data_IF_236646521768
#
_entry.id   IF_236646521768
#
_cell.length_a   1.000
_cell.length_b   1.000
_cell.length_c   1.000
_cell.angle_alpha   90.00
_cell.angle_beta   90.00
_cell.angle_gamma   90.00
#
_symmetry.space_group_name_H-M   'P 1'
#
loop_
_entity.id
_entity.type
_entity.pdbx_description
1 polymer ?
#
# COMPACT_ATOMS: atom_id res chain seq x y z
N UNK A 1 1.82 20.17 12.47
CA UNK A 1 1.31 21.11 11.56
C UNK A 1 1.70 22.46 11.45
N UNK A 2 2.60 22.47 10.05
CA UNK A 2 2.97 23.21 9.18
C UNK A 2 4.16 23.22 9.80
N UNK A 3 4.92 22.05 9.61
CA UNK A 3 6.17 21.70 10.15
C UNK A 3 7.09 21.53 8.36
N UNK A 4 6.79 20.21 8.28
CA UNK A 4 7.24 19.84 6.68
C UNK A 4 5.87 19.81 6.28
N UNK A 5 6.12 20.15 4.55
CA UNK A 5 5.26 19.82 3.34
C UNK A 5 6.29 19.27 2.54
N UNK A 6 5.87 18.21 1.92
CA UNK A 6 6.35 17.89 0.35
C UNK A 6 5.76 18.43 -0.94
N UNK A 7 5.88 19.16 -1.96
CA UNK A 7 5.34 19.12 -3.21
C UNK A 7 6.42 18.35 -4.14
N UNK A 8 5.36 17.55 -4.72
CA UNK A 8 5.58 17.04 -5.84
C UNK A 8 4.67 17.23 -7.33
N UNK A 9 5.37 17.05 -8.33
CA UNK A 9 4.42 17.90 -9.60
C UNK A 9 4.00 16.06 -10.07
N UNK A 10 2.30 16.07 -10.19
CA UNK A 10 1.69 14.80 -10.47
C UNK A 10 1.47 15.13 -12.14
N UNK A 11 1.96 14.46 -12.93
CA UNK A 11 2.02 14.72 -14.04
C UNK A 11 0.25 14.53 -15.08
N UNK A 12 -0.48 14.26 -14.74
CA UNK A 12 -1.71 13.85 -14.86
C UNK A 12 -2.68 15.20 -15.08
N UNK A 13 -2.22 16.45 -15.41
CA UNK A 13 -3.02 17.67 -15.68
C UNK A 13 -2.53 18.74 -16.36
N UNK A 14 -0.65 18.36 -16.75
CA UNK A 14 0.02 19.72 -17.11
C UNK A 14 0.01 21.15 -16.37
N UNK A 15 0.57 20.59 -15.18
CA UNK A 15 0.30 21.87 -14.46
C UNK A 15 2.24 21.84 -14.29
N UNK A 16 2.84 23.13 -14.93
CA UNK A 16 3.56 23.80 -14.45
C UNK A 16 4.03 24.06 -13.06
N UNK A 17 5.37 23.88 -12.34
CA UNK A 17 5.12 24.33 -10.76
C UNK A 17 4.55 25.24 -10.55
N UNK A 18 3.79 25.14 -9.57
CA UNK A 18 3.09 26.72 -8.96
C UNK A 18 4.38 27.27 -8.32
N UNK A 19 4.97 28.28 -8.64
CA UNK A 19 5.85 28.86 -7.90
C UNK A 19 5.04 29.68 -7.22
N UNK A 20 3.90 30.45 -7.36
CA UNK A 20 3.18 31.06 -6.60
C UNK A 20 3.20 30.52 -4.98
N UNK A 21 2.47 28.98 -5.23
CA UNK A 21 1.78 28.25 -3.85
C UNK A 21 3.36 27.79 -3.28
N UNK A 22 4.35 27.74 -4.78
CA UNK A 22 5.86 27.22 -3.35
C UNK A 22 6.14 28.61 -2.54
N UNK A 23 5.98 29.41 -3.37
CA UNK A 23 6.23 30.78 -2.13
C UNK A 23 5.16 30.78 -0.77
N UNK A 24 4.29 31.06 -0.96
CA UNK A 24 3.13 30.75 -0.13
C UNK A 24 3.53 30.15 0.82
N UNK A 25 3.53 28.18 0.06
CA UNK A 25 3.98 27.38 1.49
C UNK A 25 5.01 27.25 1.99
N UNK A 26 6.68 28.54 1.93
CA UNK A 26 7.53 28.94 2.58
C UNK A 26 7.39 29.51 3.38
N UNK A 27 6.35 30.44 3.37
CA UNK A 27 5.81 31.15 4.45
C UNK A 27 4.98 30.93 5.79
N UNK A 28 4.57 29.44 5.30
CA UNK A 28 3.64 28.83 6.33
C UNK A 28 4.47 27.86 7.15
N UNK A 29 5.00 27.10 6.33
CA UNK A 29 5.96 25.72 6.54
C UNK A 29 7.00 25.96 7.03
N UNK A 30 7.56 25.58 8.06
CA UNK A 30 9.09 25.41 8.39
C UNK A 30 9.93 25.03 7.65
N UNK A 31 9.61 24.02 6.92
CA UNK A 31 10.84 23.11 5.70
C UNK A 31 9.54 22.77 4.51
N UNK A 32 9.93 23.17 3.50
CA UNK A 32 9.37 22.91 2.20
C UNK A 32 10.15 21.83 1.03
N UNK A 33 9.95 20.69 1.22
CA UNK A 33 10.39 19.73 0.21
C UNK A 33 10.02 19.94 -1.14
N UNK A 34 10.50 19.70 -2.29
CA UNK A 34 10.54 19.97 -3.37
C UNK A 34 10.68 18.99 -4.35
N UNK A 35 10.05 17.83 -4.59
CA UNK A 35 10.66 16.70 -5.57
C UNK A 35 10.38 17.40 -7.01
N UNK A 36 12.00 17.55 -7.61
CA UNK A 36 11.57 17.80 -9.69
C UNK A 36 12.16 17.07 -10.26
N UNK A 37 12.26 17.21 -11.70
CA UNK A 37 12.85 16.42 -12.55
C UNK A 37 13.53 17.50 -13.46
N UNK A 38 13.86 17.39 -14.25
CA UNK A 38 14.84 18.25 -15.07
C UNK A 38 14.27 19.45 -15.76
N UNK A 39 12.35 19.13 -15.89
CA UNK A 39 11.93 20.06 -16.56
C UNK A 39 11.71 21.15 -15.41
N UNK A 40 11.19 20.55 -14.27
CA UNK A 40 10.86 21.76 -12.52
C UNK A 40 11.98 22.81 -12.53
N UNK A 41 13.10 22.10 -12.36
CA UNK A 41 14.39 22.87 -12.23
C UNK A 41 14.98 23.90 -13.04
N UNK A 42 14.90 23.34 -13.97
CA UNK A 42 14.63 24.17 -15.45
C UNK A 42 13.86 25.82 -15.29
N UNK A 43 12.36 25.93 -14.74
CA UNK A 43 11.58 26.59 -14.25
C UNK A 43 12.01 27.43 -13.03
N UNK A 44 12.45 26.58 -12.48
CA UNK A 44 12.91 27.25 -10.88
C UNK A 44 14.62 28.20 -11.34
N UNK A 45 15.05 27.58 -12.06
CA UNK A 45 16.31 28.35 -12.31
C UNK A 45 15.74 30.00 -13.25
N UNK A 46 14.73 29.39 -13.91
CA UNK A 46 14.22 31.29 -14.83
C UNK A 46 13.48 31.69 -13.76
N UNK A 47 13.05 31.89 -13.06
CA UNK A 47 12.11 31.96 -12.17
C UNK A 47 12.68 33.15 -10.87
N UNK A 48 13.57 32.28 -10.68
CA UNK A 48 14.59 32.67 -9.27
C UNK A 48 16.16 32.83 -8.97
N UNK A 49 16.54 32.76 -10.66
CA UNK A 49 18.16 32.38 -10.49
C UNK A 49 18.82 31.80 -9.32
N UNK A 50 19.92 31.25 -9.86
CA UNK A 50 20.79 30.28 -9.39
C UNK A 50 21.12 30.58 -7.41
N UNK A 51 21.13 32.26 -7.64
CA UNK A 51 21.64 32.68 -6.20
C UNK A 51 20.37 32.24 -5.01
N UNK A 52 19.06 32.50 -5.37
CA UNK A 52 18.18 32.77 -4.81
C UNK A 52 17.45 31.21 -4.45
N UNK A 53 17.73 30.36 -5.15
CA UNK A 53 17.93 28.96 -4.84
C UNK A 53 18.28 28.52 -3.82
N UNK A 54 19.84 28.79 -4.15
CA UNK A 54 21.11 28.03 -3.29
C UNK A 54 20.67 28.77 -1.95
N UNK A 55 20.28 30.02 -1.60
CA UNK A 55 20.29 30.86 -0.19
C UNK A 55 18.85 30.03 0.23
N UNK A 56 17.58 29.21 -1.01
CA UNK A 56 16.38 29.29 0.16
C UNK A 56 17.04 27.43 1.00
N UNK A 57 17.86 27.16 -0.20
CA UNK A 57 18.43 25.37 0.44
C UNK A 57 19.21 25.59 1.54
N UNK A 58 20.09 26.46 1.23
CA UNK A 58 21.41 26.61 2.71
C UNK A 58 20.83 27.22 3.73
N UNK A 59 19.39 28.26 3.42
CA UNK A 59 19.11 28.67 4.96
C UNK A 59 18.10 27.57 5.53
N UNK A 60 17.90 26.51 4.66
CA UNK A 60 16.64 25.31 5.29
C UNK A 60 15.45 25.47 5.12
N UNK A 61 14.76 26.63 4.13
CA UNK A 61 13.73 26.62 4.01
C UNK A 61 13.41 25.62 2.43
N UNK A 62 14.00 25.73 1.97
CA UNK A 62 13.58 24.35 0.43
C UNK A 62 14.74 23.61 0.94
N UNK A 63 14.51 21.89 0.69
CA UNK A 63 15.03 20.73 0.93
C UNK A 63 14.67 20.64 -0.86
N UNK A 64 15.28 20.57 -1.97
CA UNK A 64 15.50 20.33 -2.97
C UNK A 64 15.77 19.15 -3.37
N UNK A 65 14.75 18.53 -3.88
CA UNK A 65 15.60 16.70 -4.16
C UNK A 65 15.41 16.47 -6.10
N UNK A 66 16.36 15.65 -6.47
CA UNK A 66 15.80 15.31 -7.69
C UNK A 66 15.27 13.83 -7.70
N UNK A 67 14.41 13.35 -8.55
CA UNK A 67 13.64 12.26 -9.12
C UNK A 67 14.52 11.72 -9.57
N UNK A 68 15.00 10.33 -9.53
CA UNK A 68 15.96 9.24 -10.37
C UNK A 68 15.38 8.53 -10.96
N UNK A 69 13.56 8.35 -10.52
CA UNK A 69 13.00 7.59 -10.84
C UNK A 69 11.24 8.11 -10.51
N UNK A 70 10.50 7.36 -12.13
CA UNK A 70 9.02 7.84 -11.55
C UNK A 70 8.43 6.46 -12.00
N UNK A 71 6.60 6.74 -11.42
CA UNK A 71 5.79 5.54 -11.17
C UNK A 71 5.15 5.78 -12.99
N UNK A 72 4.93 4.70 -13.36
CA UNK A 72 4.47 4.41 -14.72
C UNK A 72 3.82 3.65 -15.20
N UNK A 73 3.14 4.15 -16.27
CA UNK A 73 2.43 2.79 -16.96
C UNK A 73 2.45 2.83 -18.55
N UNK A 74 2.59 1.31 -18.80
CA UNK A 74 3.35 0.90 -20.16
C UNK A 74 1.55 -0.15 -20.91
N UNK A 75 0.97 0.05 -21.82
CA UNK A 75 -0.12 -0.50 -22.54
C UNK A 75 0.87 -1.75 -23.25
N UNK A 76 0.39 -2.91 -23.32
CA UNK A 76 1.18 -4.01 -24.70
C UNK A 76 0.02 -4.25 -25.10
N UNK A 77 0.61 -5.06 -26.50
CA UNK A 77 -0.71 -5.33 -27.32
C UNK A 77 -1.66 -6.09 -26.59
N UNK A 78 -3.54 -6.35 -26.82
CA UNK A 78 -4.26 -7.12 -25.93
C UNK A 78 -4.87 -6.32 -24.45
N UNK A 79 -4.76 -5.19 -24.70
CA UNK A 79 -5.22 -4.34 -23.90
C UNK A 79 -4.50 -4.65 -22.29
N UNK A 80 -3.21 -5.53 -22.01
CA UNK A 80 -2.25 -5.35 -21.33
C UNK A 80 -1.83 -4.31 -20.65
N UNK A 81 -1.32 -4.19 -19.60
CA UNK A 81 -0.90 -3.04 -18.78
C UNK A 81 0.55 -3.49 -18.02
N UNK A 82 1.32 -2.34 -17.54
CA UNK A 82 2.40 -2.93 -16.46
C UNK A 82 2.38 -1.30 -15.79
N UNK A 83 2.63 -1.32 -14.37
CA UNK A 83 2.89 -0.77 -13.76
C UNK A 83 4.13 -1.15 -12.92
N UNK A 84 5.09 0.22 -12.87
CA UNK A 84 6.79 0.47 -12.36
C UNK A 84 6.92 1.15 -12.02
N UNK A 85 8.34 1.19 -11.45
CA UNK A 85 9.35 2.75 -11.65
C UNK A 85 10.33 2.73 -12.85
N UNK A 86 9.83 3.61 -13.04
CA UNK A 86 11.07 3.71 -14.30
C UNK A 86 11.86 4.67 -14.08
N UNK A 87 13.28 4.95 -14.95
CA UNK A 87 14.23 5.32 -14.44
C UNK A 87 14.95 5.31 -16.26
N UNK A 88 15.89 6.59 -16.04
CA UNK A 88 16.62 7.32 -17.04
C UNK A 88 18.13 6.27 -16.85
N UNK A 89 18.49 5.61 -17.65
CA UNK A 89 19.48 4.46 -17.44
C UNK A 89 20.60 5.83 -17.96
N UNK A 90 21.42 5.57 -16.83
CA UNK A 90 23.13 6.00 -16.77
C UNK A 90 22.90 7.86 -16.86
N UNK A 91 22.38 8.19 -16.02
CA UNK A 91 22.34 9.32 -15.49
C UNK A 91 22.42 9.87 -14.24
N UNK A 92 23.52 10.58 -13.91
CA UNK A 92 23.36 11.13 -12.99
C UNK A 92 22.80 12.41 -12.58
N UNK A 93 22.83 12.62 -11.10
CA UNK A 93 22.19 14.36 -11.02
C UNK A 93 23.25 14.86 -11.14
N UNK A 94 24.86 14.89 -11.36
CA UNK A 94 25.19 16.09 -11.84
C UNK A 94 24.91 16.34 -13.38
N UNK A 95 24.70 15.16 -14.01
CA UNK A 95 24.57 15.13 -15.29
C UNK A 95 23.19 16.05 -15.59
N UNK A 96 21.79 15.83 -14.61
CA UNK A 96 20.94 16.33 -15.00
C UNK A 96 20.56 17.66 -14.58
N UNK A 97 21.90 18.27 -13.39
CA UNK A 97 21.90 19.17 -12.98
C UNK A 97 22.09 20.27 -14.32
N UNK A 98 23.26 19.33 -14.66
CA UNK A 98 24.26 19.89 -16.16
C UNK A 98 22.72 20.53 -17.23
N UNK A 99 21.77 19.61 -17.73
CA UNK A 99 21.02 19.34 -18.52
C UNK A 99 19.70 20.40 -18.65
N UNK A 100 19.22 20.45 -17.32
CA UNK A 100 18.32 21.55 -16.73
C UNK A 100 18.94 22.76 -16.70
N UNK A 101 19.97 23.11 -16.44
CA UNK A 101 20.65 24.42 -16.45
C UNK A 101 20.95 25.10 -18.43
N UNK A 102 21.43 24.32 -19.02
CA UNK A 102 21.52 24.29 -20.16
C UNK A 102 20.51 24.41 -20.96
N UNK A 103 19.07 24.25 -20.67
CA UNK A 103 18.45 24.91 -21.02
C UNK A 103 17.36 26.18 -20.72
N UNK A 104 18.52 26.94 -19.47
CA UNK A 104 18.34 28.61 -19.32
C UNK A 104 19.43 29.14 -20.25
N UNK A 105 20.48 28.59 -19.74
CA UNK A 105 21.83 29.13 -19.93
C UNK A 105 23.08 28.26 -21.08
N UNK A 106 22.90 29.30 -22.22
CA UNK A 106 23.45 28.58 -23.78
C UNK A 106 25.02 28.94 -23.44
N UNK A 107 25.91 27.94 -22.25
CA UNK A 107 27.44 28.42 -21.63
C UNK A 107 27.99 27.09 -20.68
N UNK A 108 28.31 26.31 -21.39
CA UNK A 108 28.89 25.22 -20.81
C UNK A 108 29.87 25.19 -19.62
N UNK A 109 30.54 26.08 -19.76
CA UNK A 109 31.17 25.85 -18.52
C UNK A 109 30.26 26.81 -17.06
N UNK A 110 29.64 27.49 -17.09
CA UNK A 110 28.82 28.03 -16.35
C UNK A 110 27.65 26.96 -15.92
N UNK A 111 27.28 25.95 -16.90
CA UNK A 111 26.41 24.71 -16.67
C UNK A 111 26.68 24.05 -15.70
N UNK A 112 28.75 23.18 -16.05
CA UNK A 112 29.31 22.63 -15.39
C UNK A 112 29.48 23.08 -13.60
N UNK A 113 29.44 24.24 -13.64
CA UNK A 113 29.84 25.24 -12.25
C UNK A 113 28.54 24.85 -11.45
N UNK A 114 27.60 25.15 -12.36
CA UNK A 114 25.72 24.63 -11.42
C UNK A 114 26.00 23.39 -11.23
N UNK A 115 26.31 22.77 -12.26
CA UNK A 115 26.13 21.34 -11.69
C UNK A 115 26.88 20.76 -10.76
N UNK A 116 28.17 21.13 -10.79
CA UNK A 116 29.08 20.93 -9.74
C UNK A 116 28.84 21.34 -8.44
N UNK A 117 28.36 22.59 -8.30
CA UNK A 117 28.17 23.43 -6.77
C UNK A 117 26.68 22.78 -6.74
N UNK A 118 25.48 22.62 -7.35
CA UNK A 118 24.42 22.59 -6.78
C UNK A 118 24.41 20.54 -6.43
N UNK A 119 24.85 20.00 -6.98
CA UNK A 119 25.04 18.25 -6.55
C UNK A 119 25.88 18.12 -5.12
N UNK A 120 26.23 19.27 -4.53
CA UNK A 120 26.75 19.22 -3.27
C UNK A 120 25.35 19.92 -2.12
N UNK A 121 24.33 20.12 -2.69
CA UNK A 121 23.43 20.61 -2.21
C UNK A 121 22.04 20.23 -2.31
N UNK A 122 22.00 19.30 -3.06
CA UNK A 122 20.42 18.84 -3.65
C UNK A 122 21.03 17.21 -3.62
N UNK A 123 20.12 16.49 -2.73
CA UNK A 123 19.79 15.41 -2.51
C UNK A 123 19.06 14.68 -3.90
N UNK A 124 19.40 13.21 -4.44
CA UNK A 124 18.77 12.29 -5.10
C UNK A 124 16.72 11.77 -3.98
N UNK A 125 16.00 11.47 -4.84
CA UNK A 125 14.80 11.05 -4.24
C UNK A 125 14.45 9.47 -5.30
N UNK A 126 14.45 8.62 -5.23
CA UNK A 126 14.07 7.36 -5.52
C UNK A 126 13.19 6.15 -4.91
N UNK A 127 11.92 5.98 -5.70
CA UNK A 127 10.80 5.22 -4.65
C UNK A 127 11.91 3.58 -4.17
N UNK A 128 11.57 3.72 -3.23
CA UNK A 128 12.18 2.07 -2.76
C UNK A 128 11.45 1.23 -3.59
N UNK A 129 12.36 -0.11 -3.48
CA UNK A 129 11.93 -1.39 -4.41
C UNK A 129 10.59 -1.76 -3.73
N UNK A 130 10.10 -1.63 -2.51
CA UNK A 130 9.06 -2.10 -1.96
C UNK A 130 7.89 -1.49 -2.15
N UNK A 131 7.96 -0.27 -2.87
CA UNK A 131 6.66 0.51 -3.58
C UNK A 131 5.72 -0.09 -4.34
N UNK A 132 6.65 -1.30 -5.49
CA UNK A 132 5.95 -1.95 -6.64
C UNK A 132 5.27 -3.22 -5.62
N UNK A 133 6.19 -3.73 -4.35
CA UNK A 133 5.37 -4.79 -4.13
C UNK A 133 3.61 -4.32 -2.93
N UNK A 134 3.89 -3.08 -2.66
CA UNK A 134 2.84 -2.53 -2.12
C UNK A 134 1.93 -2.38 -3.13
N UNK A 135 2.18 -1.68 -4.39
CA UNK A 135 1.48 -1.90 -5.03
C UNK A 135 0.46 -2.79 -6.02
N UNK A 136 1.45 -3.88 -6.44
CA UNK A 136 1.15 -5.19 -6.66
C UNK A 136 -0.32 -5.59 -5.72
N UNK A 137 0.45 -5.68 -4.67
CA UNK A 137 -0.53 -6.25 -3.32
C UNK A 137 -2.18 -5.33 -3.34
N UNK A 138 -2.04 -4.28 -3.43
CA UNK A 138 -3.47 -3.77 -3.44
C UNK A 138 -4.23 -4.36 -4.82
N UNK A 139 -3.32 -4.91 -6.00
CA UNK A 139 -4.17 -5.73 -7.05
C UNK A 139 -5.12 -6.58 -6.77
N UNK A 140 -4.85 -7.24 -5.43
CA UNK A 140 -5.81 -7.95 -4.73
C UNK A 140 -6.55 -7.85 -3.89
N UNK A 141 -6.37 -6.51 -3.87
CA UNK A 141 -7.72 -5.83 -2.71
C UNK A 141 -8.92 -5.64 -3.75
N UNK A 142 -10.02 -6.51 -4.31
CA UNK A 142 -11.13 -6.21 -4.60
C UNK A 142 -11.99 -5.24 -3.98
N UNK A 143 -12.44 -5.21 -2.71
CA UNK A 143 -13.09 -4.08 -2.19
C UNK A 143 -12.44 -2.74 -2.67
N UNK A 144 -11.43 -2.60 -2.67
CA UNK A 144 -10.43 -1.16 -2.68
C UNK A 144 -10.67 -0.95 -4.27
N UNK A 145 -10.35 -1.52 -4.96
CA UNK A 145 -10.44 -1.99 -6.32
C UNK A 145 -11.63 -1.22 -6.52
N UNK A 146 -12.91 -1.73 -6.60
CA UNK A 146 -14.38 -1.96 -6.77
C UNK A 146 -14.78 -0.66 -5.97
N UNK A 147 -14.57 -0.11 -5.11
CA UNK A 147 -14.37 1.72 -4.66
C UNK A 147 -13.79 2.31 -5.54
N UNK A 148 -12.73 2.52 -5.96
CA UNK A 148 -11.38 3.10 -6.47
C UNK A 148 -12.30 3.46 -8.06
N UNK A 149 -12.24 2.30 -8.64
CA UNK A 149 -13.09 2.40 -10.26
C UNK A 149 -13.47 3.88 -10.68
N UNK A 150 -15.17 3.27 -10.06
CA UNK A 150 -16.02 4.38 -10.22
C UNK A 150 -15.41 6.30 -9.96
N UNK A 151 -14.87 6.08 -8.79
CA UNK A 151 -14.13 7.54 -8.27
C UNK A 151 -13.21 8.06 -9.45
N UNK A 152 -12.65 7.00 -10.14
CA UNK A 152 -11.45 7.40 -11.33
C UNK A 152 -12.34 7.85 -12.22
N UNK A 153 -13.79 6.75 -12.29
CA UNK A 153 -14.07 7.21 -13.91
C UNK A 153 -15.20 8.84 -13.80
N UNK A 154 -15.87 8.43 -12.76
CA UNK A 154 -16.23 10.20 -12.21
C UNK A 154 -15.56 10.96 -12.27
N UNK A 155 -14.36 11.22 -12.03
CA UNK A 155 -13.23 12.00 -11.90
C UNK A 155 -12.87 12.66 -13.49
N UNK A 156 -12.74 11.55 -15.04
CA UNK A 156 -12.51 11.34 -15.82
C UNK A 156 -13.83 11.73 -16.63
N UNK A 157 -14.57 10.81 -16.76
CA UNK A 157 -16.12 11.19 -17.71
C UNK A 157 -17.52 11.80 -16.50
N UNK A 158 -17.78 12.60 -16.16
CA UNK A 158 -18.46 12.78 -14.65
C UNK A 158 -19.83 12.71 -15.40
N UNK A 159 -20.38 12.12 -16.55
CA UNK A 159 -21.56 12.10 -16.95
C UNK A 159 -21.81 10.37 -16.99
N UNK A 160 -20.42 9.70 -17.27
CA UNK A 160 -20.76 8.36 -17.12
C UNK A 160 -21.79 7.77 -16.03
N UNK A 161 -22.27 6.89 -16.27
CA UNK A 161 -23.26 5.93 -15.06
C UNK A 161 -21.95 4.58 -14.84
N UNK A 162 -21.59 4.52 -14.16
CA UNK A 162 -20.95 3.16 -13.36
C UNK A 162 -22.22 1.98 -13.32
N UNK A 163 -22.11 0.95 -13.42
CA UNK A 163 -22.46 -0.08 -12.95
C UNK A 163 -23.21 -0.25 -11.60
N UNK A 164 -23.91 -0.26 -11.27
CA UNK A 164 -24.33 -0.81 -9.53
C UNK A 164 -23.26 -1.30 -8.94
N UNK A 165 -22.87 -2.64 -9.64
CA UNK A 165 -22.12 -3.64 -8.80
C UNK A 165 -20.98 -3.41 -9.70
N UNK A 166 -19.86 -3.12 -9.08
CA UNK A 166 -18.69 -3.14 -10.01
C UNK A 166 -18.15 -4.38 -9.88
N UNK A 167 -17.77 -5.16 -10.61
CA UNK A 167 -16.74 -6.47 -11.05
C UNK A 167 -15.71 -5.97 -11.55
N UNK A 168 -14.35 -6.05 -10.70
CA UNK A 168 -13.07 -5.59 -11.17
C UNK A 168 -12.09 -6.49 -10.50
N UNK A 169 -11.37 -7.19 -11.65
CA UNK A 169 -10.00 -7.93 -11.13
C UNK A 169 -9.01 -7.96 -11.77
N UNK A 170 -7.82 -7.46 -11.32
CA UNK A 170 -6.62 -7.40 -12.03
C UNK A 170 -5.66 -9.09 -11.85
N UNK A 171 -5.47 -9.01 -12.96
CA UNK A 171 -4.48 -10.27 -13.02
C UNK A 171 -3.19 -10.47 -13.57
N UNK A 172 -2.15 -11.02 -13.04
CA UNK A 172 -1.00 -11.08 -13.90
C UNK A 172 -1.22 -11.93 -14.85
N UNK A 173 -0.78 -11.53 -15.88
CA UNK A 173 -0.73 -11.96 -17.53
C UNK A 173 0.29 -12.66 -18.17
N UNK A 174 1.24 -12.86 -17.49
CA UNK A 174 2.97 -12.92 -18.02
C UNK A 174 3.31 -11.68 -18.38
N UNK A 175 4.90 -11.99 -18.89
CA UNK A 175 5.43 -11.03 -18.93
C UNK A 175 5.50 -10.04 -20.23
N UNK A 176 6.10 -9.19 -20.30
CA UNK A 176 6.76 -8.38 -21.53
C UNK A 176 7.97 -8.06 -21.59
N UNK A 177 9.26 -8.87 -22.12
CA UNK A 177 10.12 -8.50 -22.05
C UNK A 177 10.45 -8.40 -20.13
N UNK A 178 11.07 -7.25 -19.51
CA UNK A 178 10.92 -7.46 -18.08
C UNK A 178 10.36 -6.78 -17.51
N UNK A 179 8.97 -6.42 -18.04
CA UNK A 179 8.28 -6.12 -17.11
C UNK A 179 6.71 -6.82 -16.88
N UNK A 180 6.35 -6.96 -15.85
CA UNK A 180 5.17 -7.84 -15.40
C UNK A 180 3.97 -7.38 -16.58
N UNK A 181 3.02 -8.02 -16.82
CA UNK A 181 1.84 -7.69 -17.57
C UNK A 181 0.58 -8.48 -16.67
N UNK A 182 -0.37 -7.25 -17.10
CA UNK A 182 -1.66 -7.29 -16.15
C UNK A 182 -2.57 -7.36 -16.91
N UNK A 183 -3.79 -7.93 -17.06
CA UNK A 183 -5.01 -7.61 -17.47
C UNK A 183 -6.28 -7.48 -16.54
N UNK A 184 -7.07 -6.58 -16.68
CA UNK A 184 -7.76 -5.90 -16.08
C UNK A 184 -9.54 -6.45 -16.61
N UNK A 185 -9.93 -7.28 -15.71
CA UNK A 185 -11.30 -7.51 -16.02
C UNK A 185 -12.13 -6.94 -14.95
N UNK A 186 -13.50 -6.22 -15.91
CA UNK A 186 -14.47 -5.72 -15.50
C UNK A 186 -15.27 -5.47 -16.04
N UNK A 187 -16.78 -5.54 -15.28
CA UNK A 187 -17.89 -5.13 -16.02
C UNK A 187 -18.11 -3.61 -16.64
N UNK A 188 -17.43 -2.85 -16.90
CA UNK A 188 -17.29 -1.17 -17.25
C UNK A 188 -17.20 -1.58 -18.67
N UNK A 189 -18.02 -0.98 -19.23
CA UNK A 189 -18.39 -0.64 -20.75
C UNK A 189 -17.67 0.45 -20.98
N UNK A 190 -16.30 0.38 -21.58
CA UNK A 190 -15.20 1.12 -22.21
C UNK A 190 -15.62 1.84 -23.36
N UNK A 191 -16.65 0.94 -24.51
CA UNK A 191 -17.06 1.53 -25.62
C UNK A 191 -18.28 2.74 -25.40
N UNK A 192 -18.91 2.78 -24.00
CA UNK A 192 -20.32 3.01 -23.72
C UNK A 192 -19.23 4.35 -23.05
N UNK A 193 -18.15 4.24 -21.99
CA UNK A 193 -17.66 5.81 -21.55
C UNK A 193 -16.78 6.62 -22.43
N UNK A 194 -15.99 5.77 -23.76
CA UNK A 194 -15.51 6.84 -24.74
C UNK A 194 -16.23 6.94 -25.43
N UNK A 195 -17.50 6.65 -25.96
CA UNK A 195 -18.60 7.26 -26.74
C UNK A 195 -18.81 9.04 -25.71
N UNK A 196 -19.55 8.41 -24.49
CA UNK A 196 -19.69 9.67 -24.12
C UNK A 196 -18.77 10.84 -23.99
N UNK A 197 -17.13 10.27 -23.58
CA UNK A 197 -15.88 10.97 -23.59
C UNK A 197 -16.10 11.96 -24.56
N UNK A 198 -15.63 11.33 -26.11
CA UNK A 198 -15.11 12.29 -27.30
C UNK A 198 -16.70 13.03 -27.52
N UNK A 199 -18.10 12.51 -27.35
CA UNK A 199 -19.05 13.75 -27.29
C UNK A 199 -18.60 15.08 -26.44
N UNK A 200 -18.23 14.84 -25.13
CA UNK A 200 -17.84 15.81 -24.23
C UNK A 200 -16.94 16.93 -25.02
N UNK A 201 -15.37 15.85 -25.37
CA UNK A 201 -14.59 16.53 -25.96
C UNK A 201 -13.96 15.96 -27.18
N UNK A 202 -14.76 16.71 -28.55
CA UNK A 202 -15.06 16.11 -29.67
C UNK A 202 -13.58 15.98 -30.19
N UNK A 203 -12.08 17.07 -29.71
CA UNK A 203 -10.79 17.31 -30.27
C UNK A 203 -10.37 15.55 -29.88
N UNK A 204 -10.35 15.28 -28.66
CA UNK A 204 -9.49 14.01 -28.17
C UNK A 204 -9.81 13.07 -28.99
N UNK A 205 -8.72 12.54 -29.89
CA UNK A 205 -9.29 11.56 -30.81
C UNK A 205 -8.84 10.14 -29.85
N UNK A 206 -8.15 10.06 -28.74
CA UNK A 206 -7.38 8.81 -28.08
C UNK A 206 -9.22 8.31 -27.51
N UNK A 207 -8.55 7.17 -26.81
CA UNK A 207 -9.69 6.54 -26.05
C UNK A 207 -9.24 6.05 -24.99
N UNK A 208 -10.00 6.08 -23.32
CA UNK A 208 -9.43 5.73 -22.24
C UNK A 208 -9.75 4.74 -22.11
N UNK A 209 -8.36 4.01 -21.56
CA UNK A 209 -8.29 3.02 -20.89
C UNK A 209 -8.17 3.06 -19.65
N UNK A 210 -7.31 1.99 -19.31
CA UNK A 210 -7.58 1.46 -17.97
C UNK A 210 -5.81 2.10 -16.69
N UNK A 211 -4.55 2.00 -18.35
CA UNK A 211 -3.47 2.48 -17.95
C UNK A 211 -3.06 3.92 -16.73
N UNK A 212 -4.09 5.28 -17.02
CA UNK A 212 -4.74 6.09 -16.22
C UNK A 212 -4.98 5.54 -14.74
N UNK A 213 -6.28 4.83 -14.48
CA UNK A 213 -6.34 4.13 -13.50
C UNK A 213 -5.62 3.49 -12.23
N UNK A 214 -4.49 2.73 -13.53
CA UNK A 214 -3.44 1.61 -12.23
C UNK A 214 -2.59 3.14 -11.94
N UNK A 215 -2.49 4.32 -13.02
CA UNK A 215 -1.44 4.70 -12.63
C UNK A 215 -1.38 5.84 -11.17
N UNK A 216 -3.02 6.05 -10.88
CA UNK A 216 -3.58 6.67 -9.98
C UNK A 216 -3.46 6.19 -8.60
N UNK A 217 -3.42 4.41 -8.83
CA UNK A 217 -3.49 3.95 -7.59
C UNK A 217 -1.74 4.05 -7.20
N UNK A 218 -1.14 3.80 -8.23
CA UNK A 218 0.38 4.27 -7.61
C UNK A 218 0.57 5.01 -7.31
N UNK A 219 0.40 5.78 -8.03
CA UNK A 219 0.58 7.29 -7.25
C UNK A 219 0.09 8.07 -6.24
N UNK A 220 -0.83 7.39 -5.76
CA UNK A 220 -1.26 7.50 -4.27
C UNK A 220 -0.64 6.75 -3.43
N UNK A 221 -0.22 5.64 -3.46
CA UNK A 221 0.55 5.03 -3.17
C UNK A 221 2.31 5.29 -3.01
N UNK A 222 2.47 6.25 -3.96
CA UNK A 222 3.85 6.79 -4.28
C UNK A 222 3.61 8.25 -3.00
N UNK A 223 2.54 9.08 -2.99
CA UNK A 223 2.40 9.73 -2.14
C UNK A 223 2.15 9.28 -0.53
N UNK A 224 2.27 8.27 -0.24
CA UNK A 224 1.88 7.73 1.14
C UNK A 224 3.21 7.76 1.34
N UNK A 225 3.77 6.69 0.59
CA UNK A 225 5.53 6.28 0.59
C UNK A 225 6.48 7.87 1.03
N UNK A 226 5.95 8.74 0.07
CA UNK A 226 6.87 10.14 0.00
C UNK A 226 6.45 10.80 1.69
N UNK A 227 5.24 11.00 2.07
CA UNK A 227 4.95 11.76 3.31
C UNK A 227 5.71 10.77 4.29
N UNK A 228 5.61 9.46 3.99
CA UNK A 228 6.41 8.43 5.20
C UNK A 228 7.85 8.64 5.59
N UNK A 229 8.39 8.67 4.10
CA UNK A 229 9.72 8.75 4.10
C UNK A 229 10.91 9.96 4.26
N UNK A 230 10.08 11.03 4.11
CA UNK A 230 10.27 12.35 4.41
C UNK A 230 9.76 13.00 5.72
N UNK A 231 8.84 12.24 6.78
CA UNK A 231 8.05 12.86 7.58
C UNK A 231 7.67 13.76 7.08
N UNK A 232 6.95 14.19 6.27
CA UNK A 232 6.12 15.64 5.75
C UNK A 232 4.11 15.47 5.78
N UNK A 233 3.41 16.56 5.89
CA UNK A 233 2.71 16.50 5.01
C UNK A 233 3.02 16.39 3.29
N UNK A 234 1.41 15.98 2.69
CA UNK A 234 1.57 15.90 1.16
C UNK A 234 1.35 16.75 0.16
N UNK A 235 1.46 17.73 -0.56
CA UNK A 235 0.83 18.47 -1.73
C UNK A 235 0.22 16.87 -2.94
N UNK A 236 -1.24 16.88 -3.06
CA UNK A 236 -1.90 15.75 -3.96
C UNK A 236 -3.08 16.17 -4.35
N UNK A 237 -3.36 15.23 -5.63
CA UNK A 237 -4.92 15.90 -6.39
C UNK A 237 -5.98 15.74 -5.30
N UNK A 238 -7.17 16.27 -5.68
CA UNK A 238 -8.30 15.33 -5.02
C UNK A 238 -8.75 14.01 -4.91
N UNK A 239 -8.40 13.30 -6.14
CA UNK A 239 -8.38 12.17 -6.79
C UNK A 239 -7.70 11.42 -5.63
N UNK A 240 -6.10 11.65 -5.84
CA UNK A 240 -5.41 10.96 -5.13
C UNK A 240 -5.75 10.46 -3.49
N UNK A 241 -5.85 11.78 -3.18
CA UNK A 241 -6.00 11.72 -1.11
C UNK A 241 -7.66 11.25 -1.42
N UNK A 242 -8.88 10.97 -1.92
CA UNK A 242 -9.86 10.15 -1.93
C UNK A 242 -9.29 8.39 -2.09
N UNK A 243 -8.10 8.37 -2.82
CA UNK A 243 -7.56 7.02 -2.81
C UNK A 243 -6.94 6.42 -1.65
N UNK A 244 -6.10 7.50 -1.33
CA UNK A 244 -5.58 7.51 0.08
C UNK A 244 -5.91 7.08 1.67
N UNK A 245 -7.47 8.41 1.42
CA UNK A 245 -8.30 7.91 2.28
C UNK A 245 -9.42 6.44 2.58
N UNK A 246 -9.54 5.70 1.22
CA UNK A 246 -9.83 4.88 1.18
C UNK A 246 -9.26 3.73 1.26
N UNK A 247 -7.86 3.25 1.26
CA UNK A 247 -6.95 2.50 1.59
C UNK A 247 -6.93 2.69 2.76
N UNK A 248 -6.57 3.94 3.75
CA UNK A 248 -6.33 4.25 5.26
C UNK A 248 -7.71 3.49 5.75
N UNK A 249 -8.77 4.06 5.41
CA UNK A 249 -10.03 3.31 5.71
C UNK A 249 -10.23 1.90 5.82
N UNK A 250 -10.02 1.30 4.33
CA UNK A 250 -9.59 -0.19 4.92
C UNK A 250 -9.27 -0.72 5.58
N UNK A 251 -7.77 0.11 5.61
CA UNK A 251 -7.03 -1.03 7.22
C UNK A 251 -7.99 -0.92 8.26
N UNK A 252 -8.30 0.66 8.28
CA UNK A 252 -9.42 0.61 9.83
C UNK A 252 -10.13 -0.54 9.98
N UNK A 253 -11.29 -0.47 8.97
CA UNK A 253 -12.17 -1.12 8.65
C UNK A 253 -11.47 -2.45 9.11
N UNK A 254 -10.52 -3.16 8.35
CA UNK A 254 -10.48 -4.32 8.91
C UNK A 254 -9.67 -4.76 9.83
N UNK A 255 -8.84 -4.00 10.73
CA UNK A 255 -8.57 -3.94 11.87
C UNK A 255 -9.75 -4.35 13.03
N UNK A 256 -10.99 -3.22 12.92
CA UNK A 256 -12.17 -3.27 13.72
C UNK A 256 -12.71 -4.42 14.00
N UNK A 257 -12.87 -5.22 12.89
CA UNK A 257 -13.54 -6.45 11.70
C UNK A 257 -12.95 -7.52 12.58
N UNK A 258 -11.08 -7.70 12.95
CA UNK A 258 -10.90 -8.43 13.18
C UNK A 258 -10.57 -8.41 14.58
N UNK A 259 -11.08 -7.13 15.35
CA UNK A 259 -11.12 -6.82 16.85
C UNK A 259 -12.10 -7.97 17.03
N UNK A 260 -13.54 -7.48 16.15
CA UNK A 260 -14.88 -7.51 16.65
C UNK A 260 -14.99 -9.11 16.73
N UNK A 261 -14.45 -9.95 15.66
CA UNK A 261 -14.09 -11.69 15.67
C UNK A 261 -13.48 -12.00 16.74
N UNK A 262 -12.13 -11.49 17.00
CA UNK A 262 -11.56 -11.94 18.37
C UNK A 262 -12.26 -12.05 19.61
N UNK A 263 -12.89 -10.54 20.18
CA UNK A 263 -13.66 -10.33 21.32
C UNK A 263 -14.82 -11.77 20.81
N UNK A 264 -15.41 -11.81 20.03
CA UNK A 264 -16.72 -12.92 20.20
C UNK A 264 -16.20 -14.47 20.45
N UNK A 265 -14.83 -14.88 19.49
CA UNK A 265 -14.39 -16.19 19.89
C UNK A 265 -13.60 -16.09 21.09
N UNK A 266 -13.39 -15.15 22.04
CA UNK A 266 -12.67 -14.81 23.03
C UNK A 266 -13.56 -15.26 24.23
N UNK A 267 -15.33 -14.31 23.73
CA UNK A 267 -16.61 -15.02 24.13
C UNK A 267 -16.96 -16.53 24.84
N UNK A 268 -16.79 -16.69 23.51
CA UNK A 268 -17.85 -17.79 23.42
C UNK A 268 -16.76 -19.04 22.99
N UNK A 269 -15.62 -19.11 22.83
CA UNK A 269 -15.05 -20.54 22.55
C UNK A 269 -13.36 -20.30 23.86
N UNK A 270 -13.31 -19.69 24.22
CA UNK A 270 -11.87 -19.30 25.46
C UNK A 270 -12.17 -18.62 26.70
N UNK A 271 -13.41 -18.71 26.74
CA UNK A 271 -14.51 -17.96 27.94
C UNK A 271 -13.45 -18.18 29.02
N UNK A 272 -13.52 -19.87 29.33
CA UNK A 272 -12.82 -20.41 30.73
C UNK A 272 -11.11 -21.03 30.32
N UNK A 273 -10.94 -19.79 29.72
CA UNK A 273 -9.72 -20.65 29.07
C UNK A 273 -8.66 -18.94 29.87
N UNK A 274 -7.42 -19.14 30.58
CA UNK A 274 -6.31 -18.32 30.76
C UNK A 274 -5.62 -18.17 29.32
N UNK A 275 -4.98 -17.07 28.98
CA UNK A 275 -4.64 -16.29 28.21
C UNK A 275 -3.13 -16.65 28.19
N UNK A 276 -2.52 -16.78 26.83
CA UNK A 276 -1.28 -17.51 26.57
C UNK A 276 -0.27 -16.35 27.48
N UNK A 277 -0.70 -15.03 27.05
CA UNK A 277 0.10 -13.80 27.56
C UNK A 277 0.66 -13.86 28.90
N UNK A 278 -1.21 -13.68 29.11
CA UNK A 278 -1.23 -14.03 31.44
C UNK A 278 -0.25 -15.01 31.74
N UNK A 279 -0.74 -16.06 31.18
CA UNK A 279 0.23 -17.44 31.86
C UNK A 279 2.02 -17.06 31.49
N UNK A 280 2.62 -16.68 30.29
CA UNK A 280 3.89 -16.46 30.62
C UNK A 280 4.34 -15.60 31.06
N UNK A 281 3.64 -14.31 31.23
CA UNK A 281 4.17 -12.85 32.06
C UNK A 281 4.30 -13.03 33.72
N UNK A 282 2.80 -14.64 34.33
CA UNK A 282 3.39 -14.59 35.31
C UNK A 282 4.21 -15.92 35.90
N UNK A 283 4.79 -16.22 34.27
CA UNK A 283 5.45 -17.39 34.71
C UNK A 283 5.17 -18.91 35.48
N UNK A 284 3.81 -18.88 34.69
CA UNK A 284 2.47 -20.15 34.91
C UNK A 284 3.43 -20.94 33.40
N UNK A 285 3.45 -20.35 32.12
CA UNK A 285 4.35 -21.23 31.13
C UNK A 285 5.63 -20.60 30.87
N UNK A 286 6.60 -21.58 30.82
CA UNK A 286 8.36 -20.92 30.26
C UNK A 286 8.41 -20.39 28.72
N UNK A 287 9.07 -19.76 28.74
CA UNK A 287 9.63 -19.74 26.89
C UNK A 287 9.46 -20.56 26.59
N UNK A 288 10.27 -22.08 26.63
CA UNK A 288 10.14 -23.22 25.88
C UNK A 288 8.60 -24.28 25.98
N UNK A 289 8.12 -23.44 26.50
CA UNK A 289 6.77 -24.20 26.65
C UNK A 289 5.54 -23.02 25.73
N UNK A 290 6.02 -21.99 25.40
CA UNK A 290 5.27 -20.64 25.05
C UNK A 290 5.76 -21.10 23.05
N UNK A 291 6.44 -21.88 22.82
CA UNK A 291 7.16 -22.03 22.07
C UNK A 291 6.85 -22.85 20.65
N UNK A 292 6.75 -24.10 21.95
CA UNK A 292 6.14 -25.60 22.03
C UNK A 292 4.24 -25.10 21.61
N UNK A 293 3.43 -24.56 22.42
CA UNK A 293 2.35 -23.50 21.88
C UNK A 293 2.10 -23.36 20.57
N UNK A 294 2.70 -22.35 20.45
CA UNK A 294 3.20 -21.35 18.89
C UNK A 294 3.29 -22.57 17.68
N UNK A 295 4.27 -23.42 18.09
CA UNK A 295 4.35 -24.83 16.77
C UNK A 295 2.82 -25.18 16.59
N UNK A 296 2.33 -25.80 18.03
CA UNK A 296 0.94 -26.09 17.57
C UNK A 296 0.06 -25.42 17.22
N UNK A 297 -0.32 -23.78 17.30
CA UNK A 297 -0.99 -23.21 16.92
C UNK A 297 -0.77 -22.54 15.29
N UNK A 298 0.48 -23.10 14.81
CA UNK A 298 0.30 -22.70 13.37
C UNK A 298 -0.63 -23.48 12.73
N UNK A 299 -0.91 -24.50 12.87
CA UNK A 299 -2.29 -25.35 12.07
C UNK A 299 -3.24 -24.77 12.26
N UNK A 300 -3.95 -23.93 13.71
CA UNK A 300 -5.22 -23.21 13.74
C UNK A 300 -4.91 -21.68 12.54
N UNK A 301 -3.59 -21.27 12.58
CA UNK A 301 -3.03 -20.11 11.80
C UNK A 301 -3.56 -20.18 10.36
N UNK A 302 -3.31 -21.48 9.93
CA UNK A 302 -3.15 -21.26 8.43
C UNK A 302 -4.62 -21.84 8.15
N UNK A 303 -5.22 -22.50 9.35
CA UNK A 303 -6.72 -22.82 8.64
C UNK A 303 -7.38 -21.60 8.89
N UNK A 304 -7.12 -20.21 9.87
CA UNK A 304 -7.57 -19.22 9.78
C UNK A 304 -7.66 -18.38 8.55
N UNK A 305 -6.45 -18.67 7.44
CA UNK A 305 -5.96 -18.14 6.48
C UNK A 305 -6.19 -18.71 5.26
N UNK A 306 -7.78 -19.14 5.36
CA UNK A 306 -8.61 -20.04 4.63
C UNK A 306 -9.80 -19.90 4.56
N UNK A 307 -10.20 -18.94 5.94
CA UNK A 307 -12.11 -18.53 5.80
C UNK A 307 -11.91 -17.46 5.32
N UNK A 308 -12.71 -17.56 4.61
CA UNK A 308 -13.14 -16.32 3.28
C UNK A 308 -13.67 -14.89 4.27
N UNK A 309 -13.03 -13.75 3.47
CA UNK A 309 -13.39 -12.44 4.51
C UNK A 309 -14.53 -12.75 4.59
N UNK A 310 -15.70 -12.69 3.90
CA UNK A 310 -16.91 -12.45 3.99
C UNK A 310 -18.07 -13.32 5.31
N UNK A 311 -16.79 -14.38 5.98
CA UNK A 311 -17.38 -15.20 6.93
C UNK A 311 -17.18 -15.10 8.25
N UNK A 312 -17.81 -15.39 9.32
CA UNK A 312 -17.00 -14.96 10.74
C UNK A 312 -16.82 -16.33 11.04
N UNK A 313 -15.21 -15.69 11.66
CA UNK A 313 -14.57 -16.66 12.18
C UNK A 313 -15.28 -17.69 13.59
N UNK A 314 -16.02 -17.32 14.33
CA UNK A 314 -17.07 -18.07 15.25
C UNK A 314 -17.50 -19.22 14.21
N UNK A 315 -18.73 -18.53 13.24
CA UNK A 315 -19.49 -19.24 12.62
C UNK A 315 -18.34 -20.80 11.50
N UNK A 316 -17.60 -20.53 11.34
CA UNK A 316 -16.44 -21.39 10.23
C UNK A 316 -16.04 -22.33 11.19
N UNK A 317 -15.57 -21.98 12.39
CA UNK A 317 -14.75 -22.78 13.88
C UNK A 317 -16.40 -23.67 14.03
N UNK A 318 -17.18 -23.11 14.30
CA UNK A 318 -18.10 -24.19 14.86
C UNK A 318 -18.64 -25.10 13.74
N UNK A 319 -19.21 -24.50 12.54
CA UNK A 319 -18.85 -25.69 11.40
C UNK A 319 -17.78 -26.44 11.09
N UNK A 320 -16.85 -26.30 11.41
CA UNK A 320 -15.56 -26.84 11.74
C UNK A 320 -15.30 -28.12 12.79
N UNK A 321 -15.78 -28.05 13.55
CA UNK A 321 -16.27 -28.73 14.61
C UNK A 321 -17.38 -29.90 13.97
N UNK A 322 -18.11 -29.02 13.67
CA UNK A 322 -19.21 -30.26 13.06
C UNK A 322 -19.20 -31.55 12.06
N UNK A 323 -18.42 -30.76 11.29
CA UNK A 323 -18.11 -31.25 9.62
C UNK A 323 -17.21 -32.85 10.19
N UNK A 324 -17.90 -33.54 10.07
CA UNK A 324 -17.21 -35.14 10.65
C UNK A 324 -15.88 -35.84 9.51
N UNK A 325 -16.02 -35.13 8.29
CA UNK A 325 -15.01 -35.17 7.52
C UNK A 325 -13.76 -34.22 7.63
N UNK A 326 -13.53 -33.39 8.76
CA UNK A 326 -12.22 -32.74 9.26
C UNK A 326 -11.89 -33.02 10.90
N UNK A 327 -12.20 -33.97 11.31
CA UNK A 327 -11.88 -34.49 12.60
C UNK A 327 -10.67 -34.90 12.60
N UNK A 328 -10.09 -35.41 11.86
CA UNK A 328 -8.37 -35.46 11.49
C UNK A 328 -8.04 -34.43 11.02
N UNK A 329 -8.70 -33.26 10.59
CA UNK A 329 -7.22 -32.32 9.81
C UNK A 329 -8.17 -30.87 10.72
N UNK A 330 -8.88 -30.68 11.65
CA UNK A 330 -8.64 -29.26 12.33
C UNK A 330 -8.88 -29.42 13.79
N UNK A 331 -8.38 -27.80 14.19
CA UNK A 331 -7.59 -28.21 15.87
C UNK A 331 -8.95 -28.07 16.64
N UNK A 332 -10.23 -29.04 16.49
CA UNK A 332 -10.82 -29.42 17.63
C UNK A 332 -9.88 -29.77 18.67
N UNK A 333 -8.96 -30.70 18.48
CA UNK A 333 -8.12 -30.96 19.53
C UNK A 333 -7.30 -29.70 19.92
N UNK A 334 -6.42 -29.20 18.94
CA UNK A 334 -5.38 -27.69 18.67
C UNK A 334 -5.99 -26.76 19.74
N UNK A 335 -7.11 -26.16 19.60
CA UNK A 335 -7.35 -25.36 20.49
C UNK A 335 -7.56 -25.58 21.55
N UNK A 336 -7.90 -26.94 22.21
CA UNK A 336 -8.25 -27.14 23.25
C UNK A 336 -7.29 -27.68 24.12
N UNK A 337 -6.20 -28.26 23.00
CA UNK A 337 -5.09 -28.84 23.52
C UNK A 337 -3.81 -27.68 24.17
N UNK A 338 -3.86 -26.93 23.05
CA UNK A 338 -2.79 -25.67 23.76
C UNK A 338 -3.20 -25.08 25.24
N UNK A 339 -4.67 -25.24 25.44
CA UNK A 339 -4.74 -25.12 26.57
C UNK A 339 -5.07 -26.03 27.84
N UNK A 340 -5.35 -27.14 27.45
CA UNK A 340 -5.63 -28.75 28.33
C UNK A 340 -4.22 -29.48 28.54
N UNK A 341 -3.72 -29.48 27.32
CA UNK A 341 -2.32 -29.95 28.04
C UNK A 341 -1.06 -29.70 28.41
N UNK A 342 -0.91 -28.13 28.00
CA UNK A 342 -0.22 -27.33 28.95
C UNK A 342 0.17 -27.53 30.01
N UNK A 343 -1.01 -27.29 30.81
CA UNK A 343 -0.52 -27.44 32.25
C UNK A 343 -0.60 -29.13 32.32
N UNK A 344 -0.52 -29.89 33.57
CA UNK A 344 -0.69 -31.03 33.75
C UNK A 344 -2.36 -31.27 34.82
N UNK A 345 -2.96 -31.03 33.72
CA UNK A 345 -4.63 -30.85 34.31
C UNK A 345 -5.41 -31.45 33.11
N UNK A 346 -5.34 -33.01 33.31
CA UNK A 346 -5.86 -33.70 32.94
C UNK A 346 -7.88 -33.45 33.29
N UNK A 347 -8.35 -32.82 32.91
CA UNK A 347 -9.77 -32.39 33.25
C UNK A 347 -10.68 -33.84 31.86
N UNK A 348 -10.58 -35.13 32.92
CA UNK A 348 -11.93 -35.91 32.32
C UNK A 348 -13.26 -35.23 32.29
N UNK A 349 -13.68 -35.53 31.60
CA UNK A 349 -15.44 -35.50 31.48
C UNK A 349 -15.85 -34.08 31.43
N UNK A 350 -16.24 -33.91 30.21
CA UNK A 350 -17.81 -33.92 30.14
C UNK A 350 -18.05 -33.37 28.69
N UNK A 351 -18.34 -34.20 27.60
CA UNK A 351 -19.32 -34.19 26.43
C UNK A 351 -19.39 -35.47 25.48
N UNK A 352 -20.19 -35.88 25.17
CA UNK A 352 -20.43 -37.23 24.78
C UNK A 352 -20.11 -39.14 24.89
N UNK A 353 -20.48 -39.59 26.29
CA UNK A 353 -20.87 -40.87 25.88
C UNK A 353 -19.92 -41.98 25.38
N UNK A 354 -19.39 -42.81 26.64
CA UNK A 354 -19.30 -44.04 26.64
C UNK A 354 -17.85 -44.78 26.66
N UNK A 355 -18.19 -44.80 28.05
CA UNK A 355 -17.15 -46.29 28.62
C UNK A 355 -15.28 -46.37 28.10
N UNK A 356 -14.49 -45.64 29.33
CA UNK A 356 -13.02 -46.21 29.89
C UNK A 356 -12.78 -45.76 31.03
N UNK A 357 -12.36 -46.07 32.07
CA UNK A 357 -11.49 -45.70 32.94
C UNK A 357 -10.11 -46.60 32.27
N UNK A 358 -9.22 -46.02 31.96
CA UNK A 358 -7.29 -46.20 32.48
C UNK A 358 -6.71 -45.94 33.91
N UNK A 359 -6.67 -45.91 34.67
CA UNK A 359 -5.73 -46.31 35.72
C UNK A 359 -4.57 -45.22 35.97
N UNK A 360 -4.91 -44.79 37.09
CA UNK A 360 -3.32 -43.54 37.80
C UNK A 360 -2.69 -44.77 39.09
N UNK A 361 -1.99 -45.36 38.23
CA UNK A 361 -1.03 -46.12 39.34
C UNK A 361 0.69 -45.82 38.41
N UNK A 362 1.76 -45.74 38.82
CA UNK A 362 2.14 -45.46 40.15
C UNK A 362 3.89 -45.11 39.75
N UNK A 363 4.44 -43.91 40.45
CA UNK A 363 5.33 -44.36 41.43
C UNK A 363 5.96 -42.84 42.40
N UNK A 364 5.25 -43.52 43.35
CA UNK A 364 6.62 -42.69 44.96
C UNK A 364 7.82 -42.74 45.16
N UNK A 365 8.38 -42.03 45.81
CA UNK A 365 9.33 -42.18 46.74
C UNK A 365 10.37 -41.91 45.91
N UNK A 366 11.29 -40.79 46.84
CA UNK A 366 12.32 -40.43 47.72
C UNK A 366 12.10 -38.80 47.58
#
# INVERSE_FOLDING_TARGET
MFDRICIKNTETRGYKLDAGFLLDTMLFYGKVVLLVHKEELSILIKLFGENLIRELIITGRLDLRYRENILGTMIFPGGKYSIDTFSLKDHSLDSELYQAHRMVVNNSSKNQKFANDFSKIIESFTYPQAVRENIISDFNNKRLLGTALPIYLKSIVPDFNAPEKIEIEIIKDGNFGPFDAYSLNTNIDLKELNRIHKKANPEVEYDIDYGGFLLSIAESKGDIVIASELDSEIVTSDLYSKFIEIELEELIKQRAKSEQELTLFNEYVLKDCTSIGFAFLNGIISGKELLHILDKADKFRDWLKKIPEDKSLLGEYHNAIISKNLSDKLPTKVARFILFEGIGITLDLLATGGIATAAATALSLA
#
